data_IF_623656412373
#
_entry.id   IF_623656412373
#
_cell.length_a   1.000
_cell.length_b   1.000
_cell.length_c   1.000
_cell.angle_alpha   90.00
_cell.angle_beta   90.00
_cell.angle_gamma   90.00
#
_symmetry.space_group_name_H-M   'P 1'
#
loop_
_entity.id
_entity.type
_entity.pdbx_description
1 polymer ?
#
# COMPACT_ATOMS: atom_id res chain seq x y z
N UNK A 1 21.11 -25.11 -7.78
CA UNK A 1 19.83 -24.98 -7.49
C UNK A 1 19.83 -23.37 -7.09
N UNK A 2 19.68 -22.31 -7.26
CA UNK A 2 19.80 -20.74 -6.53
C UNK A 2 18.81 -20.57 -5.60
N UNK A 3 18.81 -20.48 -4.59
CA UNK A 3 17.96 -19.99 -3.33
C UNK A 3 17.27 -18.65 -3.91
N UNK A 4 16.29 -18.70 -4.33
CA UNK A 4 15.60 -17.43 -4.14
C UNK A 4 15.17 -16.52 -3.40
N UNK A 5 16.07 -16.20 -2.91
CA UNK A 5 16.09 -14.86 -1.84
C UNK A 5 14.70 -13.88 -2.00
N UNK A 6 13.38 -14.46 -1.51
CA UNK A 6 12.31 -13.87 -1.13
C UNK A 6 12.19 -12.64 -0.87
N UNK A 7 12.46 -11.75 -1.58
CA UNK A 7 12.29 -10.39 -0.73
C UNK A 7 11.12 -9.83 -0.17
N UNK A 8 11.02 -9.38 0.90
CA UNK A 8 10.15 -9.24 1.76
C UNK A 8 9.99 -7.43 1.85
N UNK A 9 8.66 -6.69 1.62
CA UNK A 9 8.50 -5.54 1.96
C UNK A 9 7.82 -4.95 3.04
N UNK A 10 8.14 -3.94 3.50
CA UNK A 10 7.59 -3.51 4.72
C UNK A 10 6.14 -2.10 4.25
N UNK A 11 4.86 -2.72 4.48
CA UNK A 11 3.83 -1.70 4.51
C UNK A 11 3.25 -1.01 5.77
N UNK A 12 3.59 -0.07 5.73
CA UNK A 12 3.49 0.44 7.58
C UNK A 12 2.69 1.67 7.29
N UNK A 13 1.40 1.28 8.11
CA UNK A 13 0.56 2.15 7.80
C UNK A 13 -0.09 3.00 8.86
N UNK A 14 -0.42 4.52 9.15
CA UNK A 14 -0.94 5.28 9.65
C UNK A 14 -1.90 6.03 10.00
N UNK A 15 -2.80 5.82 10.98
CA UNK A 15 -4.35 6.55 11.24
C UNK A 15 -4.11 7.95 12.00
N UNK A 16 -3.97 8.82 11.58
CA UNK A 16 -4.54 10.12 12.41
C UNK A 16 -6.08 10.49 12.58
N UNK A 17 -5.73 11.30 14.03
CA UNK A 17 -7.87 11.60 13.68
C UNK A 17 -7.71 13.53 13.54
N UNK A 18 -8.40 13.70 13.61
CA UNK A 18 -8.99 15.17 13.68
C UNK A 18 -7.76 16.61 14.11
N UNK A 19 -7.21 15.84 15.31
CA UNK A 19 -6.14 17.07 15.54
C UNK A 19 -5.19 16.54 15.58
N UNK A 20 -4.64 15.86 13.87
CA UNK A 20 -3.73 15.33 13.63
C UNK A 20 -2.65 14.36 14.67
N UNK A 21 -3.13 13.99 15.59
CA UNK A 21 -2.67 12.99 16.43
C UNK A 21 -2.74 11.78 15.66
N UNK A 22 -1.52 10.78 16.01
CA UNK A 22 -1.31 9.40 15.42
C UNK A 22 -2.59 8.19 16.51
N UNK A 23 -3.28 7.86 16.07
CA UNK A 23 -4.10 6.92 16.87
C UNK A 23 -4.09 5.21 16.17
N UNK A 24 -3.59 5.26 15.15
CA UNK A 24 -2.98 3.82 14.95
C UNK A 24 -1.64 3.80 14.11
N UNK A 25 -0.81 2.62 14.38
CA UNK A 25 -0.18 2.33 13.80
C UNK A 25 0.10 0.57 12.80
N UNK A 26 0.33 -0.02 12.44
CA UNK A 26 0.42 -1.34 12.10
C UNK A 26 1.78 -1.40 10.96
N UNK A 27 2.30 -2.92 10.62
CA UNK A 27 3.47 -3.02 9.96
C UNK A 27 3.18 -4.17 9.26
N UNK A 28 2.59 -4.40 7.79
CA UNK A 28 2.43 -5.42 6.81
C UNK A 28 3.41 -5.68 6.07
N UNK A 29 4.07 -7.41 6.61
CA UNK A 29 5.27 -7.36 5.62
C UNK A 29 4.59 -8.63 4.68
N UNK A 30 5.31 -8.70 3.14
CA UNK A 30 4.75 -9.26 2.41
C UNK A 30 5.34 -9.69 1.25
N UNK A 31 5.80 -10.48 0.61
CA UNK A 31 6.53 -11.38 -0.42
C UNK A 31 6.27 -10.03 -1.96
N UNK A 32 7.01 -9.25 -1.79
CA UNK A 32 7.39 -8.08 -2.61
C UNK A 32 6.48 -8.91 -4.46
N UNK A 33 7.03 -9.85 -4.49
CA UNK A 33 7.13 -10.19 -6.17
C UNK A 33 5.59 -10.78 -6.12
N UNK A 34 5.09 -11.17 -5.36
CA UNK A 34 3.87 -11.74 -4.68
C UNK A 34 3.12 -10.67 -5.08
N UNK A 35 3.09 -9.31 -4.08
CA UNK A 35 2.21 -8.47 -4.14
C UNK A 35 2.10 -7.74 -5.78
N UNK A 36 3.49 -7.62 -6.52
CA UNK A 36 3.66 -7.09 -7.93
C UNK A 36 2.52 -7.68 -9.19
N UNK A 37 2.66 -9.66 -8.98
CA UNK A 37 2.24 -10.86 -9.47
C UNK A 37 0.31 -10.28 -9.67
N UNK A 38 -0.10 -10.20 -8.40
CA UNK A 38 -1.19 -10.15 -7.92
C UNK A 38 -1.65 -8.69 -8.52
N UNK A 39 -1.07 -7.53 -8.10
CA UNK A 39 -1.47 -6.51 -8.78
C UNK A 39 -1.19 -6.13 -10.31
N UNK A 40 -0.37 -6.93 -10.94
CA UNK A 40 -0.49 -7.22 -12.67
C UNK A 40 -1.51 -7.66 -13.34
N UNK A 41 -2.23 -8.10 -12.05
CA UNK A 41 -3.70 -9.15 -12.72
C UNK A 41 -4.93 -7.93 -13.08
N UNK A 42 -4.63 -6.78 -12.30
CA UNK A 42 -5.53 -5.36 -12.39
C UNK A 42 -4.78 -4.37 -13.35
N UNK A 43 -3.67 -4.58 -14.24
CA UNK A 43 -3.28 -3.87 -15.14
C UNK A 43 -4.00 -3.39 -15.89
N UNK A 44 -4.46 -4.67 -16.99
CA UNK A 44 -5.22 -4.41 -17.88
C UNK A 44 -6.69 -2.94 -17.56
N UNK A 45 -7.53 -3.52 -16.41
CA UNK A 45 -8.41 -2.35 -15.73
C UNK A 45 -7.96 -1.41 -15.72
N UNK A 46 -6.99 -0.97 -14.75
CA UNK A 46 -5.98 0.37 -13.90
C UNK A 46 -5.78 0.92 -15.60
N UNK A 47 -5.12 0.15 -16.26
CA UNK A 47 -5.12 1.38 -17.65
C UNK A 47 -6.35 1.44 -18.76
N UNK A 48 -7.39 0.62 -18.69
CA UNK A 48 -8.75 1.37 -19.03
C UNK A 48 -9.49 2.02 -18.59
N UNK A 49 -9.40 2.25 -17.41
CA UNK A 49 -10.01 3.54 -16.32
C UNK A 49 -9.66 4.62 -16.11
N UNK A 50 -7.95 4.56 -16.17
CA UNK A 50 -7.14 5.97 -16.35
C UNK A 50 -6.68 6.18 -15.30
N UNK A 51 -5.99 7.20 -15.07
CA UNK A 51 -4.85 7.78 -14.29
C UNK A 51 -5.63 7.95 -12.54
N UNK A 52 -7.03 8.86 -12.85
CA UNK A 52 -7.41 9.50 -11.87
C UNK A 52 -8.48 8.16 -10.87
N UNK A 53 -8.98 7.38 -11.58
CA UNK A 53 -9.65 5.83 -11.35
C UNK A 53 -8.57 5.29 -10.11
N UNK A 54 -7.86 4.68 -11.04
CA UNK A 54 -6.17 4.30 -10.32
C UNK A 54 -5.70 4.87 -8.96
N UNK A 55 -5.88 6.07 -9.22
CA UNK A 55 -5.39 7.24 -8.16
C UNK A 55 -6.63 7.09 -6.84
N UNK A 56 -7.65 7.25 -7.38
CA UNK A 56 -8.85 7.05 -6.22
C UNK A 56 -8.95 5.85 -5.27
N UNK A 57 -8.10 4.72 -6.14
CA UNK A 57 -8.01 3.60 -5.16
C UNK A 57 -7.04 3.32 -4.04
N UNK A 58 -6.12 4.18 -4.10
CA UNK A 58 -5.27 4.02 -2.90
C UNK A 58 -5.98 4.67 -1.57
N UNK A 59 -6.89 6.13 -1.29
CA UNK A 59 -7.70 6.27 -0.55
C UNK A 59 -8.76 5.62 -0.48
N UNK A 60 -9.73 4.72 -1.46
CA UNK A 60 -10.43 4.15 -1.19
C UNK A 60 -10.25 2.42 -0.23
N UNK A 61 -9.07 2.01 -0.82
CA UNK A 61 -8.63 1.10 0.25
C UNK A 61 -8.03 1.56 1.61
N UNK A 62 -7.46 2.39 1.53
CA UNK A 62 -7.08 3.50 2.87
C UNK A 62 -8.46 3.38 3.79
N UNK A 63 -9.38 3.58 3.45
CA UNK A 63 -10.99 4.08 4.01
C UNK A 63 -10.69 2.42 5.02
N UNK A 64 -10.67 1.23 3.84
CA UNK A 64 -11.22 -0.09 4.41
C UNK A 64 -9.99 -0.15 5.17
N UNK A 65 -9.00 0.20 5.54
CA UNK A 65 -8.32 0.13 6.74
C UNK A 65 -8.78 0.62 7.76
N UNK A 66 -9.05 2.13 7.66
CA UNK A 66 -9.95 2.56 8.99
C UNK A 66 -11.14 1.89 9.28
N UNK A 67 -11.75 1.42 8.33
CA UNK A 67 -13.29 0.14 8.98
C UNK A 67 -12.26 -0.46 9.56
N UNK A 68 -11.72 -1.40 9.44
CA UNK A 68 -11.10 -2.44 9.89
C UNK A 68 -10.63 -2.34 11.41
N UNK A 69 -9.92 -1.18 11.23
CA UNK A 69 -9.59 -0.88 12.51
C UNK A 69 -11.02 -0.64 13.84
N UNK A 70 -11.58 0.11 13.03
CA UNK A 70 -12.66 0.82 14.03
C UNK A 70 -13.78 -0.31 14.12
N UNK A 71 -13.62 -1.10 13.26
CA UNK A 71 -14.35 -3.02 13.80
C UNK A 71 -13.58 -3.46 15.18
N UNK A 72 -12.68 -3.35 15.67
CA UNK A 72 -11.57 -3.93 16.37
C UNK A 72 -10.93 -5.16 16.07
N UNK A 73 -10.80 -5.11 14.21
CA UNK A 73 -10.55 -6.02 13.51
C UNK A 73 -9.16 -6.21 13.60
N UNK A 74 -8.50 -7.14 14.00
CA UNK A 74 -6.85 -7.11 14.01
C UNK A 74 -6.38 -8.26 13.25
N UNK A 75 -4.92 -7.78 12.74
CA UNK A 75 -4.37 -9.08 11.85
C UNK A 75 -4.58 -9.15 10.40
N UNK A 76 -5.37 -10.47 9.82
CA UNK A 76 -5.50 -10.37 8.62
C UNK A 76 -6.66 -9.25 7.72
N UNK A 77 -7.44 -8.68 8.76
CA UNK A 77 -8.23 -7.78 7.79
C UNK A 77 -7.25 -6.63 7.39
N UNK A 78 -6.71 -6.17 8.45
CA UNK A 78 -5.83 -4.80 8.60
C UNK A 78 -4.63 -5.43 7.33
N UNK A 79 -3.82 -6.04 7.43
CA UNK A 79 -2.72 -6.63 6.13
C UNK A 79 -3.71 -6.70 4.95
N UNK A 80 -4.99 -7.36 4.81
CA UNK A 80 -5.60 -7.04 3.33
C UNK A 80 -5.42 -6.32 2.85
N UNK A 81 -6.13 -5.07 3.94
CA UNK A 81 -6.37 -3.88 3.78
C UNK A 81 -4.80 -3.26 3.36
N UNK A 82 -4.12 -3.35 3.89
CA UNK A 82 -2.86 -2.57 3.67
C UNK A 82 -2.06 -2.74 3.07
N UNK A 83 -2.60 -4.22 2.03
CA UNK A 83 -1.76 -5.31 0.89
C UNK A 83 -2.71 -4.24 -0.30
N UNK A 84 -3.98 -4.26 -0.05
CA UNK A 84 -4.95 -3.81 -1.17
C UNK A 84 -4.04 -1.94 -1.62
N UNK A 85 -3.94 -1.32 -0.50
CA UNK A 85 -3.27 0.08 -0.79
C UNK A 85 -1.96 -0.20 -1.55
N UNK A 86 -1.06 -0.70 -1.21
CA UNK A 86 0.47 -1.04 -1.81
C UNK A 86 0.05 -1.63 -3.03
N UNK A 87 -1.42 -2.34 -3.55
CA UNK A 87 -1.30 -2.73 -4.67
C UNK A 87 -1.82 -1.39 -5.55
N UNK A 88 -2.87 -0.08 -5.21
CA UNK A 88 -3.33 0.29 -5.70
C UNK A 88 -2.11 1.43 -6.18
N UNK A 89 -1.40 1.37 -4.66
CA UNK A 89 -0.12 2.48 -5.42
C UNK A 89 0.93 1.71 -6.31
N UNK A 90 0.79 0.22 -6.25
CA UNK A 90 2.21 0.33 -6.86
C UNK A 90 1.51 0.13 -8.55
N UNK A 91 0.17 -0.28 -8.93
CA UNK A 91 -0.40 -0.18 -10.04
C UNK A 91 -0.32 2.17 -10.71
N UNK A 92 -0.82 2.97 -9.67
CA UNK A 92 -0.44 4.03 -9.64
C UNK A 92 1.16 3.92 -10.41
N UNK A 93 1.98 4.01 -9.63
CA UNK A 93 3.28 4.48 -10.07
C UNK A 93 4.05 3.46 -11.02
N UNK A 94 3.52 2.34 -11.39
CA UNK A 94 4.08 1.34 -12.43
C UNK A 94 3.39 2.00 -13.83
N UNK A 95 2.43 2.20 -13.83
CA UNK A 95 1.42 2.31 -15.06
C UNK A 95 1.66 3.98 -15.42
N UNK A 96 1.90 4.80 -14.43
CA UNK A 96 1.66 6.08 -14.45
C UNK A 96 2.80 7.29 -14.34
N UNK A 97 3.66 6.91 -12.99
CA UNK A 97 4.72 7.08 -12.47
C UNK A 97 6.36 6.61 -13.27
N UNK A 98 6.37 6.15 -14.00
CA UNK A 98 7.35 4.87 -14.43
C UNK A 98 8.02 4.28 -13.41
N UNK A 99 7.68 4.01 -12.11
CA UNK A 99 8.24 3.12 -11.29
C UNK A 99 8.38 1.88 -11.42
N UNK A 100 9.83 1.09 -11.45
CA UNK A 100 10.09 -0.19 -12.10
C UNK A 100 9.87 -1.19 -10.65
N UNK A 101 10.04 -2.67 -11.32
CA UNK A 101 9.52 -3.05 -9.84
C UNK A 101 10.51 -3.15 -8.73
N UNK A 102 12.25 -3.22 -9.23
CA UNK A 102 13.10 -3.52 -8.59
C UNK A 102 13.08 -2.20 -7.61
N UNK A 103 12.94 -0.79 -7.81
CA UNK A 103 12.87 -0.09 -6.81
C UNK A 103 11.66 0.16 -6.26
N UNK A 104 10.48 -0.40 -6.65
CA UNK A 104 9.98 -0.72 -5.79
C UNK A 104 9.53 -1.53 -4.53
N UNK A 105 10.32 -2.39 -4.88
CA UNK A 105 10.55 -3.53 -4.02
C UNK A 105 11.74 -3.46 -3.35
N UNK A 106 12.26 -1.96 -3.20
CA UNK A 106 13.55 -1.68 -2.74
C UNK A 106 13.14 -0.88 -1.27
N UNK A 107 11.62 -0.21 -1.32
CA UNK A 107 11.20 0.85 -0.39
C UNK A 107 10.47 0.01 0.99
N UNK A 108 10.30 0.88 2.13
CA UNK A 108 9.43 0.62 2.54
C UNK A 108 8.29 1.27 2.20
N UNK A 109 6.85 1.03 2.22
CA UNK A 109 5.62 1.97 1.83
C UNK A 109 4.83 2.29 2.88
N UNK A 110 5.48 3.44 3.18
CA UNK A 110 4.49 4.30 4.17
C UNK A 110 2.95 4.83 3.74
N UNK A 111 1.52 4.32 4.39
CA UNK A 111 0.92 5.30 4.03
C UNK A 111 0.02 6.07 5.44
N UNK A 112 -0.22 7.07 5.27
CA UNK A 112 -0.75 8.00 6.44
C UNK A 112 -2.12 8.57 5.93
N UNK A 113 -2.85 7.93 6.70
CA UNK A 113 -4.58 8.19 6.66
C UNK A 113 -4.56 9.23 7.18
N UNK A 114 -4.94 10.39 6.41
CA UNK A 114 -5.06 11.59 7.01
C UNK A 114 -6.55 12.02 7.33
N UNK A 115 -6.97 13.22 8.57
CA UNK A 115 -8.53 13.85 8.26
C UNK A 115 -8.72 14.11 6.98
N UNK A 116 -10.42 13.68 6.95
CA UNK A 116 -11.08 14.10 5.66
C UNK A 116 -10.51 13.02 4.54
N UNK A 117 -10.25 11.96 4.82
CA UNK A 117 -9.64 10.66 3.93
C UNK A 117 -8.69 10.49 2.96
N UNK A 118 -7.87 11.49 2.73
CA UNK A 118 -6.81 11.92 1.94
C UNK A 118 -5.68 10.68 2.60
N UNK A 119 -4.82 10.12 1.83
CA UNK A 119 -4.05 9.32 1.91
C UNK A 119 -2.74 9.60 1.31
N UNK A 120 -1.60 9.94 2.64
CA UNK A 120 -0.36 9.94 2.48
C UNK A 120 1.22 9.02 2.14
N UNK A 121 0.91 9.16 0.86
CA UNK A 121 2.16 7.89 0.35
C UNK A 121 3.32 8.10 0.12
N UNK A 122 4.46 7.53 0.78
CA UNK A 122 5.61 7.96 0.72
C UNK A 122 6.49 6.77 0.62
N UNK A 123 7.27 6.35 -0.24
CA UNK A 123 8.00 5.35 -0.50
C UNK A 123 9.80 6.13 0.02
N UNK A 124 10.13 5.25 1.42
CA UNK A 124 10.94 4.74 2.09
C UNK A 124 12.32 4.43 1.46
N UNK A 125 13.71 4.16 1.72
CA UNK A 125 14.87 3.24 1.54
C UNK A 125 14.14 2.18 2.33
N UNK A 126 14.56 0.83 2.29
CA UNK A 126 14.64 -0.15 2.84
C UNK A 126 15.64 -0.46 4.09
N UNK A 127 15.24 0.00 5.79
CA UNK A 127 16.15 -0.17 6.47
C UNK A 127 16.53 1.43 6.89
N UNK A 128 15.70 2.41 6.83
CA UNK A 128 15.68 3.78 7.34
C UNK A 128 14.30 3.97 8.37
N UNK A 129 14.28 3.45 9.49
CA UNK A 129 13.25 3.98 10.37
C UNK A 129 13.07 5.62 10.56
#
# INVERSE_FOLDING_TARGET
MSQVTTRTILIRTRVLDDNWERIFEADTRINAERLIQIARSREPLARRKGMEWTAGAVPFFGTELIRAMKAEELGPAIDDAAIQVAMAAWLLDSIYGGLDANTFMGCTLQFTMLPGGAVEYTRLPAGRD
#
